data_IF_244902715933
#
_entry.id   IF_244902715933
#
_cell.length_a   1.000
_cell.length_b   1.000
_cell.length_c   1.000
_cell.angle_alpha   90.00
_cell.angle_beta   90.00
_cell.angle_gamma   90.00
#
_symmetry.space_group_name_H-M   'P 1'
#
loop_
_entity.id
_entity.type
_entity.pdbx_description
1 polymer ?
#
# COMPACT_ATOMS: atom_id res chain seq x y z
N UNK A 1 51.25 -28.64 -33.19
CA UNK A 1 50.78 -27.79 -33.87
C UNK A 1 49.84 -26.40 -32.48
N UNK A 2 50.41 -25.58 -32.10
CA UNK A 2 49.35 -24.78 -30.95
C UNK A 2 48.53 -24.19 -31.21
N UNK A 3 47.53 -24.29 -31.32
CA UNK A 3 46.10 -23.20 -31.16
C UNK A 3 45.92 -21.81 -30.65
N UNK A 4 46.29 -20.96 -31.31
CA UNK A 4 46.19 -19.46 -30.87
C UNK A 4 44.67 -19.62 -30.38
N UNK A 5 44.29 -18.69 -29.04
CA UNK A 5 43.44 -18.23 -28.61
C UNK A 5 43.50 -16.84 -28.82
N UNK A 6 41.97 -16.92 -30.03
CA UNK A 6 41.44 -15.57 -30.52
C UNK A 6 41.11 -14.76 -28.80
N UNK A 7 41.88 -13.63 -28.71
CA UNK A 7 41.47 -12.54 -28.10
C UNK A 7 39.67 -12.33 -27.76
N UNK A 8 39.11 -12.64 -26.92
CA UNK A 8 37.58 -11.92 -26.76
C UNK A 8 37.84 -10.36 -27.19
N UNK A 9 36.96 -10.05 -27.97
CA UNK A 9 37.11 -8.51 -27.92
C UNK A 9 35.50 -8.43 -27.06
N UNK A 10 36.63 -7.20 -26.11
CA UNK A 10 35.81 -6.62 -25.03
C UNK A 10 34.84 -5.36 -25.82
N UNK A 11 33.74 -5.62 -26.15
CA UNK A 11 32.87 -4.75 -26.73
C UNK A 11 33.01 -3.49 -25.46
N UNK A 12 34.41 -2.95 -25.92
CA UNK A 12 34.34 -1.19 -24.56
C UNK A 12 33.11 -0.44 -25.77
N UNK A 13 31.73 -0.25 -25.46
CA UNK A 13 30.97 0.58 -25.14
C UNK A 13 31.13 1.84 -24.71
N UNK A 14 31.76 2.52 -26.01
CA UNK A 14 32.17 3.93 -25.92
C UNK A 14 31.10 4.80 -26.22
N UNK A 15 31.00 5.76 -24.67
CA UNK A 15 29.81 5.80 -24.58
C UNK A 15 29.61 7.40 -25.07
N UNK A 16 29.30 6.80 -26.60
CA UNK A 16 29.52 8.34 -27.56
C UNK A 16 28.21 9.23 -26.83
N UNK A 17 27.29 9.26 -26.15
CA UNK A 17 26.45 10.32 -25.55
C UNK A 17 27.37 11.70 -24.50
N UNK A 18 27.19 12.53 -24.60
CA UNK A 18 27.71 13.76 -23.73
C UNK A 18 27.29 13.26 -22.39
N UNK A 19 28.60 13.14 -21.38
CA UNK A 19 27.92 13.02 -20.04
C UNK A 19 26.86 14.49 -19.62
N UNK A 20 25.59 13.57 -19.25
CA UNK A 20 24.24 15.02 -18.89
C UNK A 20 24.99 15.78 -18.00
N UNK A 21 24.86 17.05 -18.07
CA UNK A 21 24.47 18.10 -16.92
C UNK A 21 23.77 17.64 -15.96
N UNK A 22 23.95 18.13 -15.29
CA UNK A 22 23.35 17.80 -13.66
C UNK A 22 21.97 18.28 -13.49
N UNK A 23 21.57 19.64 -14.32
CA UNK A 23 19.97 19.88 -14.55
C UNK A 23 19.38 18.65 -15.69
N UNK A 24 20.06 18.44 -16.93
CA UNK A 24 19.65 17.14 -18.00
C UNK A 24 19.40 15.78 -16.97
N UNK A 25 20.21 14.98 -15.86
CA UNK A 25 20.20 14.39 -15.18
C UNK A 25 19.06 14.33 -14.34
N UNK A 26 18.79 15.71 -13.26
CA UNK A 26 17.56 16.37 -13.02
C UNK A 26 16.36 16.02 -13.36
N UNK A 27 16.27 16.36 -14.70
CA UNK A 27 14.97 16.41 -15.62
C UNK A 27 14.77 14.73 -15.72
N UNK A 28 15.64 14.28 -16.26
CA UNK A 28 15.17 12.52 -16.40
C UNK A 28 14.85 12.06 -15.46
N UNK A 29 15.44 11.82 -14.38
CA UNK A 29 15.07 11.71 -12.68
C UNK A 29 13.37 11.86 -12.67
N UNK A 30 13.42 13.24 -12.96
CA UNK A 30 12.16 13.75 -12.89
C UNK A 30 11.16 12.85 -13.51
N UNK A 31 10.95 13.09 -14.82
CA UNK A 31 10.15 12.14 -15.71
C UNK A 31 9.95 10.67 -15.38
N UNK A 32 11.62 9.91 -14.85
CA UNK A 32 10.94 8.16 -14.32
C UNK A 32 10.43 8.36 -13.24
N UNK A 33 10.20 9.20 -12.77
CA UNK A 33 9.47 9.59 -11.16
C UNK A 33 8.16 9.92 -11.41
N UNK A 34 8.02 10.59 -12.44
CA UNK A 34 6.44 10.58 -13.31
C UNK A 34 6.01 9.45 -14.12
N UNK A 35 6.78 8.69 -14.44
CA UNK A 35 6.28 7.53 -15.21
C UNK A 35 5.74 6.24 -13.98
N UNK A 36 6.93 6.72 -13.41
CA UNK A 36 6.61 5.09 -12.00
C UNK A 36 5.27 5.74 -11.18
N UNK A 37 5.36 7.01 -11.04
CA UNK A 37 3.61 6.94 -10.15
C UNK A 37 2.45 6.88 -10.94
N UNK A 38 3.08 7.18 -12.30
CA UNK A 38 1.47 6.65 -13.58
C UNK A 38 1.40 5.02 -13.34
N UNK A 39 2.36 4.35 -12.98
CA UNK A 39 1.92 3.02 -12.80
C UNK A 39 1.62 2.63 -11.51
N UNK A 40 2.02 3.50 -10.87
CA UNK A 40 1.84 3.30 -9.51
C UNK A 40 0.50 3.56 -8.68
N UNK A 41 -0.04 4.89 -8.99
CA UNK A 41 -1.54 5.91 -9.11
C UNK A 41 -2.54 4.97 -9.81
N UNK A 42 -2.37 4.13 -10.35
CA UNK A 42 -3.37 3.46 -11.50
C UNK A 42 -4.92 2.92 -10.67
N UNK A 43 -6.01 3.42 -10.51
CA UNK A 43 -7.19 3.61 -10.21
C UNK A 43 -7.57 2.05 -9.48
N UNK A 44 -7.88 1.70 -7.84
CA UNK A 44 -8.11 0.66 -7.60
C UNK A 44 -9.54 0.00 -7.97
N UNK A 45 -9.89 -0.89 -7.76
CA UNK A 45 -11.34 -1.76 -7.92
C UNK A 45 -12.06 -1.01 -6.68
N UNK A 46 -13.23 -0.03 -7.03
CA UNK A 46 -14.19 0.32 -6.40
C UNK A 46 -14.21 -0.01 -4.95
N UNK A 47 -14.68 -1.72 -5.06
CA UNK A 47 -15.02 -2.28 -4.26
C UNK A 47 -14.01 -2.82 -2.57
N UNK A 48 -12.90 -2.40 -3.45
CA UNK A 48 -11.39 -2.76 -2.02
C UNK A 48 -11.52 -1.33 -1.13
N UNK A 49 -12.08 -0.57 -1.12
CA UNK A 49 -12.11 0.38 -0.24
C UNK A 49 -13.40 0.23 0.60
N UNK A 50 -14.52 -0.22 0.21
CA UNK A 50 -15.64 -0.59 1.66
C UNK A 50 -14.94 -1.68 1.96
N UNK A 51 -14.79 -2.74 1.14
CA UNK A 51 -14.35 -4.15 1.77
C UNK A 51 -12.74 -4.29 3.01
N UNK A 52 -12.03 -3.28 2.40
CA UNK A 52 -10.76 -2.94 3.73
C UNK A 52 -11.41 -2.49 4.73
N UNK A 53 -12.31 -1.20 4.66
CA UNK A 53 -13.14 -0.81 5.74
C UNK A 53 -13.49 -1.64 6.66
N UNK A 54 -14.70 -2.35 6.19
CA UNK A 54 -15.00 -3.21 7.01
C UNK A 54 -14.16 -4.27 7.52
N UNK A 55 -13.11 -4.71 6.94
CA UNK A 55 -12.23 -5.67 7.75
C UNK A 55 -11.77 -4.88 8.42
N UNK A 56 -11.26 -4.02 8.30
CA UNK A 56 -10.24 -2.82 9.58
C UNK A 56 -11.22 -2.86 10.77
N UNK A 57 -12.56 -2.42 10.89
CA UNK A 57 -13.82 -2.24 11.67
C UNK A 57 -13.70 -3.53 12.41
N UNK A 58 -14.32 -4.34 11.65
CA UNK A 58 -13.83 -5.93 12.14
C UNK A 58 -12.56 -6.56 12.87
N UNK A 59 -11.28 -6.22 12.44
CA UNK A 59 -10.47 -6.10 12.94
C UNK A 59 -10.55 -5.55 14.63
N UNK A 60 -10.12 -4.38 14.57
CA UNK A 60 -10.39 -3.55 15.43
C UNK A 60 -11.75 -4.61 16.85
N UNK A 61 -12.46 -4.75 16.14
CA UNK A 61 -13.38 -5.54 17.05
C UNK A 61 -13.28 -6.69 17.29
N UNK A 62 -12.21 -7.25 16.87
CA UNK A 62 -11.70 -8.63 17.70
C UNK A 62 -11.06 -8.34 19.14
N UNK A 63 -11.14 -6.81 19.22
CA UNK A 63 -10.69 -7.03 20.97
C UNK A 63 -11.59 -6.89 21.90
N UNK A 64 -12.98 -7.04 21.30
CA UNK A 64 -13.97 -7.76 22.21
C UNK A 64 -14.15 -9.22 22.50
N UNK A 65 -13.72 -9.63 21.70
CA UNK A 65 -13.60 -11.67 21.84
C UNK A 65 -12.74 -12.09 22.77
N UNK A 66 -12.86 -12.44 23.76
CA UNK A 66 -12.37 -13.48 25.23
C UNK A 66 -11.89 -14.58 24.36
N UNK A 67 -12.61 -15.25 23.73
CA UNK A 67 -11.90 -16.63 23.11
C UNK A 67 -11.58 -16.40 21.28
N UNK A 68 -10.23 -17.29 21.74
CA UNK A 68 -9.65 -17.07 20.46
C UNK A 68 -9.26 -16.00 19.52
N UNK A 69 -9.28 -15.13 19.89
CA UNK A 69 -9.11 -13.56 20.18
C UNK A 69 -7.38 -13.09 19.14
N UNK A 70 -6.54 -13.43 19.37
CA UNK A 70 -5.44 -13.89 18.77
C UNK A 70 -5.85 -14.67 17.13
N UNK A 71 -6.50 -15.51 16.98
CA UNK A 71 -6.51 -16.29 15.99
C UNK A 71 -7.80 -15.26 14.93
N UNK A 72 -8.50 -14.56 15.75
CA UNK A 72 -9.56 -13.97 14.73
C UNK A 72 -8.96 -12.63 14.02
N UNK A 73 -7.44 -11.92 14.91
CA UNK A 73 -6.78 -11.25 15.09
C UNK A 73 -6.16 -11.59 13.56
N UNK A 74 -5.55 -12.72 13.56
CA UNK A 74 -4.86 -13.15 12.74
C UNK A 74 -5.08 -13.36 11.19
N UNK A 75 -6.55 -13.99 11.30
CA UNK A 75 -7.29 -14.81 10.24
C UNK A 75 -7.81 -13.17 9.90
N UNK A 76 -8.23 -12.17 10.26
CA UNK A 76 -8.58 -10.97 9.66
C UNK A 76 -7.39 -10.33 9.37
N UNK A 77 -6.40 -10.12 9.59
CA UNK A 77 -5.22 -9.75 8.99
C UNK A 77 -4.67 -10.15 7.99
N UNK A 78 -4.43 -11.80 7.97
CA UNK A 78 -3.96 -12.34 6.33
C UNK A 78 -5.32 -12.42 5.72
N UNK A 79 -6.91 -11.90 5.59
CA UNK A 79 -7.92 -11.71 5.41
C UNK A 79 -7.95 -10.29 4.57
N UNK A 80 -7.28 -8.96 5.26
CA UNK A 80 -6.93 -7.95 4.34
C UNK A 80 -5.60 -8.11 3.79
N UNK A 81 -4.75 -8.74 3.56
CA UNK A 81 -3.80 -8.84 3.51
C UNK A 81 -4.04 -9.53 2.11
N UNK A 82 -4.57 -10.63 1.89
CA UNK A 82 -5.23 -11.36 0.63
C UNK A 82 -5.79 -10.74 -0.13
N UNK A 83 -6.68 -10.24 0.07
CA UNK A 83 -7.67 -9.12 -0.64
C UNK A 83 -6.70 -7.89 -1.24
N UNK A 84 -6.08 -7.45 -0.90
CA UNK A 84 -5.03 -6.61 -1.11
C UNK A 84 -4.24 -7.15 -2.12
N UNK A 85 -3.34 -8.28 -2.05
CA UNK A 85 -2.41 -9.02 -2.75
C UNK A 85 -3.23 -9.23 -4.08
N UNK A 86 -4.88 -9.90 -3.85
CA UNK A 86 -5.23 -10.28 -5.04
C UNK A 86 -5.70 -9.34 -5.70
N UNK A 87 -6.22 -8.56 -5.33
CA UNK A 87 -6.65 -6.92 -6.10
C UNK A 87 -5.54 -6.36 -6.90
N UNK A 88 -4.38 -6.32 -6.36
CA UNK A 88 -2.89 -6.05 -7.06
C UNK A 88 -2.79 -7.06 -7.92
N UNK A 89 -2.75 -8.12 -7.94
CA UNK A 89 -2.50 -9.11 -8.57
C UNK A 89 -3.54 -9.10 -10.56
N UNK A 90 -4.62 -8.61 -9.91
CA UNK A 90 -5.99 -8.37 -11.08
C UNK A 90 -5.26 -6.69 -11.80
N UNK A 91 -4.66 -5.71 -10.85
CA UNK A 91 -4.30 -4.85 -11.68
C UNK A 91 -2.75 -5.49 -12.44
N UNK A 92 -2.32 -5.94 -11.84
CA UNK A 92 -0.68 -6.32 -12.49
C UNK A 92 0.53 -5.70 -11.68
N UNK A 93 -0.20 -5.51 -10.59
CA UNK A 93 0.40 -4.46 -9.54
C UNK A 93 0.63 -5.06 -8.06
N UNK A 94 1.17 -5.94 -7.74
CA UNK A 94 0.61 -6.56 -6.57
C UNK A 94 1.06 -6.22 -5.68
N UNK A 95 2.17 -5.35 -5.48
CA UNK A 95 3.06 -4.70 -4.64
C UNK A 95 2.75 -3.21 -4.20
N UNK A 96 2.56 -2.73 -5.22
CA UNK A 96 2.35 -0.93 -5.66
C UNK A 96 1.39 -0.22 -4.62
N UNK A 97 2.30 0.24 -3.71
CA UNK A 97 1.62 1.10 -2.73
C UNK A 97 1.07 2.40 -3.65
N UNK A 98 0.02 3.25 -3.12
CA UNK A 98 -0.38 4.33 -3.35
C UNK A 98 1.10 5.57 -3.05
N UNK A 99 1.29 6.50 -3.75
CA UNK A 99 2.27 7.97 -3.40
C UNK A 99 1.22 8.80 -2.63
N UNK A 100 0.11 8.69 -2.38
CA UNK A 100 -0.92 9.88 -2.09
C UNK A 100 -0.24 10.06 -0.41
N UNK A 101 0.48 11.10 -0.03
CA UNK A 101 0.34 11.62 2.06
C UNK A 101 -1.00 11.53 2.42
N UNK A 102 -2.29 12.19 2.04
CA UNK A 102 -3.31 11.71 2.26
C UNK A 102 -3.76 10.58 2.48
N UNK A 103 -3.67 10.08 1.76
CA UNK A 103 -4.01 8.58 1.66
C UNK A 103 -3.74 7.51 2.42
N UNK A 104 -2.21 7.62 2.24
CA UNK A 104 -1.41 7.22 3.79
C UNK A 104 -1.80 7.63 5.08
N UNK A 105 -2.13 8.91 5.73
CA UNK A 105 -1.74 9.54 6.47
C UNK A 105 -3.12 9.02 7.21
N UNK A 106 -4.69 8.87 6.57
CA UNK A 106 -5.41 8.06 6.66
C UNK A 106 -5.38 6.38 6.65
N UNK A 107 -4.66 5.59 6.22
CA UNK A 107 -4.84 4.30 6.67
C UNK A 107 -3.76 4.35 7.74
N UNK A 108 -2.35 4.63 7.90
CA UNK A 108 -2.31 5.01 9.11
C UNK A 108 -3.22 5.46 10.47
N UNK A 109 -3.72 6.14 10.45
CA UNK A 109 -4.75 6.55 11.19
C UNK A 109 -6.04 5.28 11.73
N UNK A 110 -6.43 4.43 10.30
CA UNK A 110 -7.54 3.19 10.53
C UNK A 110 -6.52 2.15 11.41
N UNK A 111 -5.18 2.28 11.05
CA UNK A 111 -4.40 0.98 11.63
C UNK A 111 -4.48 1.61 12.78
N UNK A 112 -4.05 2.56 13.45
CA UNK A 112 -4.05 3.18 14.31
C UNK A 112 -4.80 2.79 15.73
N UNK A 113 -6.27 3.58 14.88
CA UNK A 113 -7.50 3.01 15.50
C UNK A 113 -7.89 1.47 15.68
N UNK A 114 -7.67 0.64 14.83
CA UNK A 114 -7.51 -1.00 15.25
C UNK A 114 -6.48 -1.49 16.29
N UNK A 115 -5.24 -0.87 16.47
CA UNK A 115 -4.30 -1.46 17.28
C UNK A 115 -5.00 -0.94 18.43
N UNK A 116 -4.78 0.45 18.64
CA UNK A 116 -5.46 1.14 19.62
C UNK A 116 -6.62 0.46 20.47
N UNK A 117 -8.14 0.31 19.65
CA UNK A 117 -8.32 -0.81 19.91
C UNK A 117 -8.08 -2.22 20.85
N UNK A 118 -7.24 -2.65 20.65
CA UNK A 118 -6.11 -3.57 21.76
C UNK A 118 -5.96 -3.34 22.98
N UNK A 119 -5.05 -2.16 22.90
CA UNK A 119 -4.90 -1.42 24.08
C UNK A 119 -5.69 -1.27 25.39
N UNK A 120 -6.81 -0.44 24.10
CA UNK A 120 -8.00 0.05 24.86
C UNK A 120 -8.59 -0.73 25.93
N UNK A 121 -9.22 -1.94 25.25
CA UNK A 121 -9.90 -3.64 25.78
C UNK A 121 -9.11 -4.01 26.85
N UNK A 122 -7.56 -3.92 26.96
CA UNK A 122 -6.99 -4.46 27.65
C UNK A 122 -6.78 -3.35 28.68
N UNK A 123 -6.90 -2.33 29.01
CA UNK A 123 -7.14 -1.21 30.08
C UNK A 123 -8.07 -0.62 30.81
N UNK A 124 -9.24 -1.10 29.91
CA UNK A 124 -10.59 -0.50 30.09
C UNK A 124 -11.69 -1.82 29.80
N UNK A 125 -12.77 -2.29 30.95
CA UNK A 125 -13.46 -2.82 31.13
C UNK A 125 -14.83 -2.17 30.18
N UNK A 126 -14.42 -1.25 29.89
CA UNK A 126 -15.59 -0.69 29.11
C UNK A 126 -15.27 -0.74 27.30
N UNK A 127 -16.62 -1.64 26.92
CA UNK A 127 -16.88 -1.48 25.53
C UNK A 127 -16.76 -0.55 24.38
N UNK A 128 -17.80 0.48 24.92
CA UNK A 128 -18.36 1.31 24.17
C UNK A 128 -16.60 2.17 23.32
N UNK A 129 -15.63 2.05 23.61
CA UNK A 129 -14.77 3.38 23.52
C UNK A 129 -13.94 2.58 22.23
N UNK A 130 -14.24 0.91 22.50
CA UNK A 130 -13.19 -0.30 21.36
C UNK A 130 -14.48 -0.26 20.23
N UNK A 131 -15.85 -0.13 20.88
CA UNK A 131 -16.64 0.42 19.33
C UNK A 131 -16.63 1.70 18.57
N UNK A 132 -16.26 2.55 19.33
CA UNK A 132 -15.88 3.90 19.25
C UNK A 132 -14.58 3.93 17.84
N UNK A 133 -13.54 2.94 18.46
CA UNK A 133 -12.36 3.25 17.48
C UNK A 133 -12.35 1.98 16.40
N UNK A 134 -13.19 1.14 16.28
CA UNK A 134 -13.76 0.37 15.13
C UNK A 134 -14.60 1.59 13.72
N UNK A 135 -15.50 2.38 14.54
CA UNK A 135 -16.28 2.81 13.62
C UNK A 135 -15.53 3.97 13.03
N UNK A 136 -14.34 4.76 14.04
CA UNK A 136 -13.05 5.81 13.22
C UNK A 136 -11.85 5.13 12.58
N UNK A 137 -11.88 3.97 12.76
CA UNK A 137 -10.79 3.14 11.81
C UNK A 137 -11.54 2.74 10.34
N UNK A 138 -12.98 2.56 10.45
CA UNK A 138 -13.69 2.55 9.15
C UNK A 138 -14.00 3.50 8.25
N UNK A 139 -14.13 4.61 9.32
CA UNK A 139 -14.68 6.13 8.51
C UNK A 139 -13.19 6.41 7.90
N UNK A 140 -12.11 6.63 8.81
CA UNK A 140 -11.06 6.68 8.16
C UNK A 140 -10.79 6.02 6.68
N UNK A 141 -10.62 4.79 6.89
CA UNK A 141 -9.72 4.17 5.69
C UNK A 141 -11.39 4.55 4.22
N UNK A 142 -12.86 4.66 4.89
CA UNK A 142 -13.64 5.13 3.99
C UNK A 142 -12.87 6.56 3.43
N UNK A 143 -12.45 7.44 4.26
CA UNK A 143 -12.09 8.94 3.46
C UNK A 143 -10.70 8.65 3.17
N UNK A 144 -10.41 7.69 3.36
CA UNK A 144 -8.66 7.43 2.83
C UNK A 144 -9.08 6.89 0.97
N UNK A 145 -10.18 6.50 0.99
CA UNK A 145 -10.65 5.43 -0.45
C UNK A 145 -11.09 6.86 -1.56
N UNK A 146 -11.95 7.73 -0.68
CA UNK A 146 -12.52 9.53 -1.20
C UNK A 146 -10.94 9.85 -1.79
N UNK A 147 -10.04 10.10 -0.77
CA UNK A 147 -8.68 10.57 -1.29
C UNK A 147 -7.94 10.08 -2.14
N UNK A 148 -7.92 8.58 -2.46
CA UNK A 148 -7.03 8.26 -2.88
C UNK A 148 -8.03 8.50 -4.66
N UNK A 149 -9.19 8.14 -4.68
CA UNK A 149 -9.91 8.11 -5.70
C UNK A 149 -9.90 9.88 -6.72
N UNK A 150 -9.36 11.04 -5.36
CA UNK A 150 -9.61 11.79 -6.13
C UNK A 150 -8.25 12.02 -6.66
N UNK A 151 -7.19 11.59 -5.97
CA UNK A 151 -5.89 11.66 -6.94
C UNK A 151 -5.37 11.25 -7.88
N UNK A 152 -6.12 9.86 -7.84
CA UNK A 152 -6.17 8.62 -9.18
C UNK A 152 -6.76 9.15 -10.63
N UNK A 153 -7.71 10.08 -9.79
CA UNK A 153 -9.02 10.36 -11.36
C UNK A 153 -9.68 9.18 -11.44
N UNK A 154 -10.32 9.12 -12.21
CA UNK A 154 -11.87 8.86 -12.36
C UNK A 154 -11.72 7.17 -13.43
N UNK A 155 -12.04 6.19 -13.02
CA UNK A 155 -11.89 4.97 -13.18
C UNK A 155 -12.50 5.43 -15.20
N UNK A 156 -11.48 4.95 -15.88
CA UNK A 156 -12.17 5.28 -17.46
C UNK A 156 -13.72 4.07 -17.55
#
# INVERSE_FOLDING_TARGET
MPRRKTPATVSVMENIAPTPDAAEARAALAEVQAVQRAVRDTPWPTWIYPVNALLLGALALTALVTEHRTNLFLAASATILGVNVGAGYRMGTPWTLPTSRGFLAAVALAGACALGALVVADVTDRTWPVVALAAAATASYLLAGVVHRRSTGRPR
#
